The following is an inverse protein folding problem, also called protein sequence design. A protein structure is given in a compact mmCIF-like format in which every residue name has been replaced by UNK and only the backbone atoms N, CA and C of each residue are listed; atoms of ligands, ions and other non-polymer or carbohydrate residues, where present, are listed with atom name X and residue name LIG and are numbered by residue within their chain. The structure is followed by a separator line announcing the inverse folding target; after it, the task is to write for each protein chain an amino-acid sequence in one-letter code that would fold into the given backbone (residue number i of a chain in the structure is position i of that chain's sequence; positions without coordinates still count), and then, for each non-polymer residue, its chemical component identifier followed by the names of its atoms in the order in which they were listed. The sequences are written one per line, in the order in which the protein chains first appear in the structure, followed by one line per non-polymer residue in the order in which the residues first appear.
data_IF_576027474099
#
_entry.id   IF_576027474099
#
_cell.length_a   1.000
_cell.length_b   1.000
_cell.length_c   1.000
_cell.angle_alpha   90.00
_cell.angle_beta   90.00
_cell.angle_gamma   90.00
#
_symmetry.space_group_name_H-M   'P 1'
#
loop_
_entity.id
_entity.type
_entity.pdbx_description
1 polymer ?
#
# COMPACT_ATOMS: atom_id res chain seq x y z
N UNK A 1 26.69 -57.60 19.32
CA UNK A 1 27.20 -56.10 19.45
C UNK A 1 26.36 -55.09 18.29
N UNK A 2 25.14 -54.68 18.45
CA UNK A 2 24.31 -53.86 17.60
C UNK A 2 25.15 -52.49 17.28
N UNK A 3 25.21 -51.59 16.38
CA UNK A 3 24.75 -50.40 15.95
C UNK A 3 24.31 -49.96 14.63
N UNK A 4 22.99 -49.88 15.04
CA UNK A 4 22.35 -49.00 13.20
C UNK A 4 22.45 -47.42 13.72
N UNK A 5 23.55 -46.56 12.47
CA UNK A 5 23.28 -46.07 12.66
C UNK A 5 22.66 -44.78 11.37
N UNK A 6 21.42 -44.50 12.10
CA UNK A 6 20.34 -43.37 11.24
C UNK A 6 20.90 -42.57 10.56
N UNK A 7 20.69 -42.28 9.33
CA UNK A 7 20.99 -40.60 8.84
C UNK A 7 20.21 -39.93 9.04
N UNK A 8 20.00 -39.24 9.63
CA UNK A 8 19.05 -37.86 9.60
C UNK A 8 19.20 -37.29 8.78
N UNK A 9 18.03 -36.84 7.71
CA UNK A 9 17.95 -35.87 6.25
C UNK A 9 17.44 -34.91 7.35
N UNK A 10 18.11 -33.91 7.24
CA UNK A 10 17.38 -32.19 7.72
C UNK A 10 16.62 -31.35 6.32
N UNK A 11 15.75 -31.99 6.29
CA UNK A 11 14.65 -31.27 5.44
C UNK A 11 15.29 -29.83 5.70
N UNK A 12 15.86 -28.42 4.83
CA UNK A 12 15.85 -27.23 5.29
C UNK A 12 14.40 -26.73 4.24
N UNK A 13 13.35 -26.04 5.53
CA UNK A 13 12.34 -25.62 4.61
C UNK A 13 12.84 -24.42 4.84
N UNK A 14 12.80 -24.14 2.94
CA UNK A 14 12.63 -22.75 2.42
C UNK A 14 11.08 -22.30 3.11
N UNK A 15 11.21 -21.31 4.04
CA UNK A 15 10.73 -20.22 4.12
C UNK A 15 10.32 -19.08 3.40
N UNK A 16 9.13 -19.21 2.34
CA UNK A 16 8.81 -18.53 1.74
C UNK A 16 8.85 -17.16 2.36
N UNK A 17 9.59 -16.27 2.43
CA UNK A 17 9.62 -14.84 2.99
C UNK A 17 9.00 -14.08 1.64
N UNK A 18 7.88 -14.44 1.52
CA UNK A 18 6.85 -13.29 1.04
C UNK A 18 7.61 -11.56 0.87
N UNK A 19 8.01 -11.26 -0.22
CA UNK A 19 8.44 -9.78 0.15
C UNK A 19 7.34 -8.80 0.10
N UNK A 20 6.75 -8.36 0.93
CA UNK A 20 5.60 -7.97 1.84
C UNK A 20 5.71 -6.55 1.35
N UNK A 21 6.52 -6.07 0.60
CA UNK A 21 6.81 -4.77 -0.74
C UNK A 21 5.74 -4.22 -0.47
N UNK A 22 4.72 -4.56 -1.67
CA UNK A 22 3.54 -3.94 -1.82
C UNK A 22 2.28 -4.21 -1.13
N UNK A 23 2.26 -4.59 0.44
CA UNK A 23 1.18 -4.94 1.40
C UNK A 23 1.12 -3.56 2.42
N UNK A 24 0.03 -3.65 2.18
CA UNK A 24 -0.80 -2.46 3.59
C UNK A 24 -0.74 -3.12 4.62
N UNK A 25 -1.06 -2.53 5.46
CA UNK A 25 -0.78 -2.87 6.83
C UNK A 25 -1.96 -3.96 7.77
N UNK A 26 -2.84 -3.84 6.69
CA UNK A 26 -4.15 -5.20 6.70
C UNK A 26 -3.99 -6.44 6.00
N UNK A 27 -2.70 -6.37 5.13
CA UNK A 27 -1.97 -7.49 4.38
C UNK A 27 -2.76 -7.46 2.99
N UNK A 28 -3.55 -6.67 2.78
CA UNK A 28 -4.52 -6.49 1.35
C UNK A 28 -2.80 -5.88 0.41
N UNK A 29 -3.05 -6.56 -0.73
CA UNK A 29 -1.62 -5.93 -1.76
C UNK A 29 -2.00 -4.95 -2.69
N UNK A 30 -0.84 -4.32 -2.87
CA UNK A 30 -1.40 -3.02 -4.27
C UNK A 30 -0.92 -3.17 -5.25
N UNK A 31 -1.62 -3.26 -6.70
CA UNK A 31 -1.33 -3.42 -7.65
C UNK A 31 0.37 -2.64 -8.47
N UNK A 32 1.02 -4.10 -8.62
CA UNK A 32 2.39 -3.27 -8.82
C UNK A 32 2.83 -2.46 -9.98
N UNK A 33 1.53 -1.88 -10.78
CA UNK A 33 1.80 -0.87 -11.32
C UNK A 33 1.41 0.71 -10.41
N UNK A 34 1.05 0.40 -9.20
CA UNK A 34 0.70 2.06 -8.36
C UNK A 34 1.91 2.22 -7.16
N UNK A 35 2.67 1.03 -6.80
CA UNK A 35 3.32 0.65 -5.80
C UNK A 35 4.76 0.10 -6.39
N UNK A 36 5.68 1.61 -6.58
CA UNK A 36 6.96 1.43 -7.01
C UNK A 36 8.15 1.25 -5.69
N UNK A 37 8.07 0.69 -4.32
CA UNK A 37 8.51 0.20 -3.26
C UNK A 37 8.45 -0.83 -2.53
N UNK A 38 9.07 -0.97 -1.36
CA UNK A 38 8.76 -1.79 0.08
C UNK A 38 8.38 -1.01 1.11
N UNK A 39 7.92 -2.20 2.03
CA UNK A 39 7.33 -1.67 2.95
C UNK A 39 8.33 -0.17 3.96
N UNK A 40 9.24 -0.09 3.80
CA UNK A 40 9.95 0.95 4.53
C UNK A 40 10.24 1.91 3.61
N UNK A 41 10.13 1.61 2.54
CA UNK A 41 10.34 2.79 1.01
C UNK A 41 9.09 3.10 0.35
N UNK A 42 7.88 2.33 0.98
CA UNK A 42 6.65 2.24 -0.16
C UNK A 42 6.45 3.66 -0.39
N UNK A 43 6.00 3.40 -1.49
CA UNK A 43 5.05 4.41 -2.23
C UNK A 43 3.59 5.01 -1.52
N UNK A 44 3.24 3.63 -1.57
CA UNK A 44 1.78 3.68 -0.77
C UNK A 44 1.71 3.43 0.30
N UNK A 45 0.31 4.04 1.11
CA UNK A 45 0.19 3.90 2.12
C UNK A 45 -1.49 4.51 2.45
N UNK A 46 -1.75 3.91 3.60
CA UNK A 46 -3.38 4.24 4.00
C UNK A 46 -3.05 5.67 4.63
N UNK A 47 -4.57 6.51 3.77
CA UNK A 47 -4.33 8.25 4.54
C UNK A 47 -5.93 8.27 5.52
N UNK A 48 -5.73 8.91 6.29
CA UNK A 48 -7.07 9.14 7.31
C UNK A 48 -7.91 10.04 6.23
N UNK A 49 -9.56 8.90 6.29
CA UNK A 49 -10.72 9.41 5.51
C UNK A 49 -10.89 10.71 5.79
N UNK A 50 -10.61 11.70 6.84
CA UNK A 50 -10.32 13.29 7.22
C UNK A 50 -10.04 13.94 6.08
N UNK A 51 -8.51 13.20 5.32
CA UNK A 51 -7.99 14.09 4.51
C UNK A 51 -8.62 14.35 3.06
N UNK A 52 -9.64 13.63 3.36
CA UNK A 52 -10.47 12.83 1.71
C UNK A 52 -12.10 13.57 1.67
N UNK A 53 -11.76 14.54 0.97
CA UNK A 53 -13.27 15.50 0.22
C UNK A 53 -13.75 14.77 -1.04
N UNK A 54 -15.16 14.56 -0.87
CA UNK A 54 -16.00 14.18 -1.93
C UNK A 54 -16.10 15.63 -2.52
N UNK A 55 -16.29 15.60 -4.16
CA UNK A 55 -16.87 16.75 -5.02
C UNK A 55 -17.75 15.75 -6.08
N UNK A 56 -18.16 17.21 -6.91
CA UNK A 56 -19.30 16.63 -7.76
C UNK A 56 -17.97 15.58 -8.91
N UNK A 57 -16.62 15.96 -9.16
CA UNK A 57 -16.13 15.42 -10.26
C UNK A 57 -15.03 14.75 -9.78
N UNK A 58 -14.57 14.07 -8.74
CA UNK A 58 -14.03 13.31 -7.68
C UNK A 58 -13.85 13.84 -6.48
N UNK A 59 -12.35 13.08 -6.34
CA UNK A 59 -12.22 13.31 -4.53
C UNK A 59 -10.67 14.52 -4.91
N UNK A 60 -11.21 15.83 -3.44
CA UNK A 60 -9.74 16.43 -3.14
C UNK A 60 -9.11 15.82 -2.06
N UNK A 61 -7.67 15.49 -2.21
CA UNK A 61 -7.15 14.77 -1.03
C UNK A 61 -5.97 16.04 -0.55
N UNK A 62 -6.41 16.18 0.73
CA UNK A 62 -5.08 17.76 0.68
C UNK A 62 -4.47 16.50 2.10
N UNK A 63 -2.98 15.87 2.06
CA UNK A 63 -2.11 15.62 3.38
C UNK A 63 -1.44 16.42 3.80
N UNK A 64 -0.74 16.18 4.61
CA UNK A 64 0.14 17.40 5.68
C UNK A 64 1.13 15.78 6.28
N UNK A 65 2.45 16.79 6.27
CA UNK A 65 3.09 15.41 7.63
C UNK A 65 2.62 14.93 8.77
N UNK A 66 2.79 13.17 7.81
CA UNK A 66 2.07 12.70 9.46
C UNK A 66 1.16 11.68 8.61
N UNK A 67 0.40 12.60 7.61
CA UNK A 67 -1.05 11.93 6.84
C UNK A 67 -0.48 10.58 6.16
N UNK A 68 0.61 10.87 5.85
CA UNK A 68 1.35 9.44 4.74
C UNK A 68 2.93 9.94 4.79
N UNK A 69 3.53 8.95 4.62
CA UNK A 69 4.85 8.70 5.21
C UNK A 69 5.80 9.28 4.25
N UNK A 70 5.59 9.72 3.19
CA UNK A 70 6.38 10.09 2.23
C UNK A 70 6.14 12.18 1.98
N UNK A 71 5.31 12.55 3.08
CA UNK A 71 4.42 13.55 2.95
C UNK A 71 5.50 14.64 3.88
N UNK A 72 6.30 15.99 3.29
CA UNK A 72 7.04 16.49 4.19
C UNK A 72 6.29 17.75 4.66
N UNK A 73 5.55 18.35 3.01
CA UNK A 73 4.97 19.27 3.11
C UNK A 73 3.34 19.47 2.94
N UNK A 74 2.10 20.30 2.94
CA UNK A 74 1.00 19.97 2.61
C UNK A 74 0.94 19.87 1.17
N UNK A 75 0.66 18.93 0.82
CA UNK A 75 0.49 18.59 -0.68
C UNK A 75 -1.49 18.37 -1.42
N UNK A 76 -1.63 18.83 -2.55
CA UNK A 76 -3.00 19.07 -2.37
C UNK A 76 -3.34 17.78 -3.69
N UNK A 77 -4.22 17.03 -3.96
CA UNK A 77 -4.84 16.20 -5.14
C UNK A 77 -5.52 16.53 -5.48
N UNK A 78 -6.31 16.09 -6.75
CA UNK A 78 -7.36 15.55 -7.26
C UNK A 78 -7.62 14.55 -8.22
N UNK A 79 -8.61 13.46 -7.75
CA UNK A 79 -8.89 12.51 -8.51
C UNK A 79 -10.02 12.06 -8.75
N UNK A 80 -10.07 11.95 -10.34
CA UNK A 80 -11.64 11.87 -10.84
C UNK A 80 -11.87 10.66 -10.52
N UNK A 81 -13.41 10.31 -10.37
CA UNK A 81 -14.07 9.33 -9.90
C UNK A 81 -13.60 8.37 -11.11
N UNK A 82 -13.70 8.06 -12.32
CA UNK A 82 -13.36 7.04 -13.20
C UNK A 82 -12.09 6.72 -13.06
N UNK A 83 -11.49 7.36 -12.64
CA UNK A 83 -9.81 7.09 -11.85
C UNK A 83 -9.40 6.39 -10.48
N UNK A 84 -10.57 5.94 -9.81
CA UNK A 84 -10.48 6.08 -8.43
C UNK A 84 -10.33 4.23 -8.34
N UNK A 85 -9.65 3.44 -8.14
CA UNK A 85 -9.60 1.75 -7.52
C UNK A 85 -10.32 1.55 -6.24
N UNK A 86 -10.84 0.57 -6.41
CA UNK A 86 -11.11 0.12 -5.07
C UNK A 86 -10.45 -0.47 -4.11
N UNK A 87 -10.47 -0.25 -2.88
CA UNK A 87 -9.66 -0.58 -1.92
C UNK A 87 -9.82 -1.90 -1.25
N UNK A 88 -9.08 -3.12 -1.07
CA UNK A 88 -8.83 -4.35 -0.94
C UNK A 88 -9.41 -4.58 0.41
N UNK A 89 -9.46 -3.29 1.85
CA UNK A 89 -9.41 -3.45 2.86
C UNK A 89 -10.35 -2.15 3.94
N UNK A 90 -11.35 -1.36 2.53
CA UNK A 90 -12.10 -0.63 3.19
C UNK A 90 -11.91 0.75 3.53
N UNK A 91 -10.43 0.63 3.68
CA UNK A 91 -9.60 1.91 3.98
C UNK A 91 -9.26 2.72 2.75
N UNK A 92 -8.90 4.45 2.37
CA UNK A 92 -8.64 4.95 1.17
C UNK A 92 -7.04 4.74 1.24
N UNK A 93 -6.27 4.67 -0.06
CA UNK A 93 -4.92 4.61 0.22
C UNK A 93 -4.41 5.65 -1.00
N UNK A 94 -3.40 6.25 -0.94
CA UNK A 94 -2.65 6.55 -1.92
C UNK A 94 -1.29 6.34 -2.20
N UNK A 95 -0.68 6.36 -3.53
CA UNK A 95 0.82 5.83 -3.78
C UNK A 95 0.91 7.47 -4.47
N UNK A 96 2.04 7.89 -3.74
CA UNK A 96 2.88 8.68 -4.31
C UNK A 96 4.32 8.98 -4.97
N UNK A 97 4.65 8.70 -6.27
CA UNK A 97 5.55 8.49 -7.21
C UNK A 97 5.36 9.39 -8.20
N UNK A 98 6.86 10.29 -8.87
CA UNK A 98 8.10 9.74 -8.32
C UNK A 98 8.25 10.70 -7.22
N UNK A 99 7.38 11.20 -7.29
CA UNK A 99 7.85 12.62 -5.35
C UNK A 99 6.50 12.45 -4.77
N UNK A 100 6.91 13.42 -3.52
CA UNK A 100 5.21 13.84 -2.63
C UNK A 100 4.41 14.53 -3.49
N UNK A 101 4.55 15.12 -4.50
CA UNK A 101 3.84 16.01 -5.51
C UNK A 101 3.29 15.53 -6.54
N UNK A 102 3.39 13.93 -6.16
CA UNK A 102 2.65 13.52 -7.51
C UNK A 102 2.09 11.72 -6.95
N UNK A 103 0.49 12.07 -7.20
CA UNK A 103 -0.36 11.13 -7.28
C UNK A 103 -0.10 9.89 -8.15
N UNK A 104 -0.06 9.04 -8.17
CA UNK A 104 0.27 7.87 -8.69
C UNK A 104 -1.02 6.68 -8.97
N UNK A 105 -1.51 6.36 -7.85
CA UNK A 105 -2.67 5.93 -7.60
C UNK A 105 -3.19 6.01 -6.73
N UNK A 106 -4.91 6.46 -6.88
CA UNK A 106 -5.78 6.46 -5.43
C UNK A 106 -6.42 5.19 -5.00
N UNK A 107 -7.24 4.86 -3.69
CA UNK A 107 -7.87 3.79 -3.47
C UNK A 107 -8.40 4.31 -2.50
N UNK A 108 -10.01 3.84 -2.80
CA UNK A 108 -11.30 4.19 -1.95
C UNK A 108 -11.74 3.15 -1.40
N UNK A 109 -12.11 3.40 -0.27
CA UNK A 109 -13.30 2.34 -0.29
C UNK A 109 -14.52 1.77 -0.95
N UNK A 110 -14.85 0.71 -0.87
CA UNK A 110 -16.21 0.30 -2.40
C UNK A 110 -17.17 0.67 -2.01
N UNK A 111 -17.59 0.61 -0.78
CA UNK A 111 -19.14 1.88 -0.84
C UNK A 111 -19.27 2.90 -0.62
N UNK A 112 -17.64 3.67 -1.02
CA UNK A 112 -18.18 5.40 -1.50
C UNK A 112 -17.77 5.69 -3.22
N UNK A 113 -18.17 4.59 -4.10
CA UNK A 113 -18.11 4.83 -5.32
C UNK A 113 -19.85 4.32 -5.91
#
# INVERSE_FOLDING_TARGET
MASLAGVIATAAGLQNVSAFAHSASSGWSYPPACCHGDLMTGECSSIPGTTVTPTTDGYVIILRPGDHRKVTHQNRYFVPYDSVIPSGDDNFHICLHPSEEHENCFFAPAETM
#
